data_IF_061011721160
#
_entry.id   IF_061011721160
#
_cell.length_a   1.000
_cell.length_b   1.000
_cell.length_c   1.000
_cell.angle_alpha   90.00
_cell.angle_beta   90.00
_cell.angle_gamma   90.00
#
_symmetry.space_group_name_H-M   'P 1'
#
loop_
_entity.id
_entity.type
_entity.pdbx_description
1 polymer ?
#
# COMPACT_ATOMS: atom_id res chain seq x y z
N UNK A 1 -4.51 14.56 68.23
CA UNK A 1 -4.56 13.78 67.85
C UNK A 1 -5.73 13.33 67.12
N UNK A 2 -6.85 13.55 66.34
CA UNK A 2 -8.34 13.06 66.37
C UNK A 2 -9.34 13.89 66.61
N UNK A 3 -10.61 14.38 65.51
CA UNK A 3 -11.97 15.27 65.53
C UNK A 3 -11.38 16.40 65.05
N UNK A 4 -12.37 16.84 63.82
CA UNK A 4 -13.40 16.50 62.48
C UNK A 4 -14.41 17.07 63.67
N UNK A 5 -15.58 17.84 62.57
CA UNK A 5 -16.82 18.35 63.20
C UNK A 5 -17.14 19.72 63.52
N UNK A 6 -17.88 20.35 63.41
CA UNK A 6 -18.83 21.08 62.36
C UNK A 6 -18.78 22.78 61.83
N UNK A 7 -19.53 22.42 60.68
CA UNK A 7 -19.85 24.30 59.91
C UNK A 7 -20.79 24.84 60.44
N UNK A 8 -20.49 26.09 60.39
CA UNK A 8 -21.85 27.33 60.12
C UNK A 8 -21.96 28.42 60.44
N UNK A 9 -21.49 29.27 59.68
CA UNK A 9 -21.85 30.42 58.81
C UNK A 9 -22.05 31.45 59.84
N UNK A 10 -21.26 32.67 60.09
CA UNK A 10 -21.39 34.21 59.52
C UNK A 10 -20.72 34.87 59.43
N UNK A 11 -20.84 35.20 57.61
CA UNK A 11 -20.26 37.00 57.96
C UNK A 11 -18.58 37.33 57.48
N UNK A 12 -17.59 36.90 56.97
CA UNK A 12 -16.72 37.91 56.47
C UNK A 12 -16.19 38.03 55.12
N UNK A 13 -16.55 39.09 54.93
CA UNK A 13 -16.14 39.87 53.34
C UNK A 13 -14.91 39.37 53.37
N UNK A 14 -15.02 38.77 52.03
CA UNK A 14 -13.86 38.74 51.26
C UNK A 14 -14.24 38.62 49.68
N UNK A 15 -14.13 40.57 49.27
CA UNK A 15 -14.30 40.66 47.79
C UNK A 15 -12.99 39.76 46.94
N UNK A 16 -13.48 38.74 46.74
CA UNK A 16 -13.32 37.88 45.80
C UNK A 16 -13.29 38.07 44.22
N UNK A 17 -12.43 39.01 44.26
CA UNK A 17 -12.63 39.73 42.51
C UNK A 17 -12.22 38.25 41.67
N UNK A 18 -13.13 37.89 41.43
CA UNK A 18 -13.73 36.65 40.38
C UNK A 18 -13.52 37.38 39.36
N UNK A 19 -12.60 38.32 38.75
CA UNK A 19 -12.36 38.68 37.13
C UNK A 19 -12.70 36.81 36.17
N UNK A 20 -13.73 36.32 36.29
CA UNK A 20 -14.69 35.94 35.27
C UNK A 20 -14.25 36.77 33.88
N UNK A 21 -13.15 36.87 33.64
CA UNK A 21 -13.09 37.17 32.09
C UNK A 21 -13.93 36.00 31.47
N UNK A 22 -15.06 35.68 31.31
CA UNK A 22 -15.51 35.36 29.96
C UNK A 22 -14.82 36.10 29.36
N UNK A 23 -14.06 35.61 28.39
CA UNK A 23 -14.21 36.00 27.52
C UNK A 23 -15.19 36.17 26.33
N UNK A 24 -15.73 37.58 26.14
CA UNK A 24 -17.03 38.01 25.32
C UNK A 24 -16.61 37.06 24.03
N UNK A 25 -16.64 36.07 23.62
CA UNK A 25 -16.70 35.27 22.35
C UNK A 25 -18.10 35.96 22.28
N UNK A 26 -18.31 37.02 21.56
CA UNK A 26 -19.53 37.57 21.53
C UNK A 26 -20.67 36.23 20.51
N UNK A 27 -21.90 35.57 21.70
CA UNK A 27 -22.77 35.12 20.77
C UNK A 27 -23.52 35.70 19.05
N UNK A 28 -22.64 35.07 18.35
CA UNK A 28 -23.31 35.55 16.76
C UNK A 28 -25.06 35.16 16.57
N UNK A 29 -25.37 36.42 16.20
CA UNK A 29 -26.87 36.27 16.12
C UNK A 29 -27.58 35.03 15.12
N UNK A 30 -28.64 34.46 15.83
CA UNK A 30 -29.11 33.26 15.41
C UNK A 30 -29.74 33.16 13.96
N UNK A 31 -29.93 34.63 13.13
CA UNK A 31 -29.89 34.53 11.95
C UNK A 31 -28.68 34.44 11.34
N UNK A 32 -27.40 34.20 11.67
CA UNK A 32 -25.75 34.11 10.94
C UNK A 32 -26.18 32.63 11.29
N UNK A 33 -25.89 32.09 12.68
CA UNK A 33 -26.19 30.81 12.85
C UNK A 33 -27.25 29.78 11.75
N UNK A 34 -28.56 30.23 11.97
CA UNK A 34 -29.20 29.68 10.73
C UNK A 34 -29.13 29.43 9.13
N UNK A 35 -27.85 30.65 9.06
CA UNK A 35 -27.35 30.68 7.47
C UNK A 35 -26.14 30.08 7.26
N UNK A 36 -25.24 29.46 8.88
CA UNK A 36 -24.35 28.70 8.76
C UNK A 36 -25.05 27.16 8.36
N UNK A 37 -25.81 26.76 9.00
CA UNK A 37 -26.98 25.93 9.12
C UNK A 37 -27.14 25.09 7.69
N UNK A 38 -27.40 26.63 6.69
CA UNK A 38 -28.08 26.01 5.60
C UNK A 38 -26.88 25.61 4.78
N UNK A 39 -25.83 26.49 4.88
CA UNK A 39 -23.95 26.32 4.04
C UNK A 39 -23.94 24.61 4.44
N UNK A 40 -23.58 24.55 5.64
CA UNK A 40 -23.75 23.39 6.80
C UNK A 40 -24.41 21.60 5.57
N UNK A 41 -25.46 22.30 5.39
CA UNK A 41 -26.43 21.00 4.49
C UNK A 41 -26.53 21.18 2.78
N UNK A 42 -25.21 21.91 2.72
CA UNK A 42 -25.26 21.97 0.99
C UNK A 42 -26.35 22.81 0.35
N UNK A 43 -26.99 23.58 1.42
CA UNK A 43 -27.97 24.41 0.31
C UNK A 43 -27.96 25.95 -0.10
N UNK A 44 -26.30 25.46 -0.84
CA UNK A 44 -25.51 27.04 -1.31
C UNK A 44 -26.30 28.09 -2.12
N UNK A 45 -27.58 28.03 -2.95
CA UNK A 45 -28.14 28.99 -3.21
C UNK A 45 -28.76 29.98 -2.19
N UNK A 46 -29.66 29.07 -1.46
CA UNK A 46 -30.17 29.44 -0.35
C UNK A 46 -29.36 30.44 0.80
N UNK A 47 -28.69 29.84 1.30
CA UNK A 47 -27.31 30.37 1.91
C UNK A 47 -26.69 31.34 1.24
N UNK A 48 -26.26 31.66 0.04
CA UNK A 48 -26.21 32.66 -0.36
C UNK A 48 -27.42 34.05 -0.91
N UNK A 49 -28.28 33.76 -0.94
CA UNK A 49 -29.43 34.17 -0.72
C UNK A 49 -29.59 34.98 0.62
N UNK A 50 -29.46 34.14 1.80
CA UNK A 50 -29.86 34.60 3.07
C UNK A 50 -28.57 35.48 3.29
N UNK A 51 -27.32 35.39 3.02
CA UNK A 51 -26.25 36.25 3.54
C UNK A 51 -26.34 37.88 2.92
N UNK A 52 -27.26 38.06 1.65
CA UNK A 52 -27.89 39.60 1.39
C UNK A 52 -28.39 40.11 2.35
N UNK A 53 -29.30 39.50 3.21
CA UNK A 53 -30.22 40.02 4.28
C UNK A 53 -29.67 39.73 5.66
N UNK A 54 -28.47 39.83 6.10
CA UNK A 54 -27.81 40.05 7.09
C UNK A 54 -27.03 40.85 7.13
N UNK A 55 -27.26 41.05 8.40
CA UNK A 55 -26.85 43.01 9.10
C UNK A 55 -25.54 42.58 10.04
N UNK A 56 -24.47 42.76 9.88
CA UNK A 56 -23.67 42.69 11.07
C UNK A 56 -23.50 42.96 12.10
N UNK A 57 -23.83 43.30 13.41
CA UNK A 57 -23.75 44.43 14.47
C UNK A 57 -22.24 44.44 15.17
N UNK A 58 -21.40 43.55 15.03
CA UNK A 58 -20.45 42.82 15.60
C UNK A 58 -19.18 42.90 14.68
N UNK A 59 -18.03 42.48 15.15
CA UNK A 59 -16.44 42.47 14.48
C UNK A 59 -16.88 40.86 14.11
N UNK A 60 -17.17 40.09 14.70
CA UNK A 60 -17.62 38.47 14.49
C UNK A 60 -18.68 37.94 13.53
N UNK A 61 -19.58 39.02 13.38
CA UNK A 61 -20.71 39.08 12.01
C UNK A 61 -20.17 39.73 11.00
N UNK A 62 -18.97 40.66 11.27
CA UNK A 62 -18.42 41.19 10.21
C UNK A 62 -17.70 40.13 9.37
N UNK A 63 -16.58 39.58 9.82
CA UNK A 63 -15.95 38.51 9.77
C UNK A 63 -16.76 36.90 9.10
N UNK A 64 -17.82 36.71 9.94
CA UNK A 64 -18.69 35.97 8.98
C UNK A 64 -18.69 36.23 7.45
N UNK A 65 -19.57 37.53 7.39
CA UNK A 65 -20.14 38.10 5.80
C UNK A 65 -18.90 37.91 5.45
N UNK A 66 -17.54 38.20 5.54
CA UNK A 66 -16.36 38.76 4.89
C UNK A 66 -16.00 36.97 4.38
N UNK A 67 -15.97 36.07 5.17
CA UNK A 67 -15.72 34.87 4.92
C UNK A 67 -16.48 34.27 4.05
N UNK A 68 -17.57 33.84 4.43
CA UNK A 68 -18.58 33.45 3.57
C UNK A 68 -18.90 34.40 2.15
N UNK A 69 -18.24 35.39 2.32
CA UNK A 69 -18.63 36.31 0.60
C UNK A 69 -17.12 35.22 -0.08
N UNK A 70 -16.24 35.19 0.38
CA UNK A 70 -14.98 35.25 0.05
C UNK A 70 -14.73 33.44 -0.04
N UNK A 71 -15.87 32.73 0.28
CA UNK A 71 -16.25 31.41 -0.18
C UNK A 71 -17.03 31.10 -1.16
N UNK A 72 -17.88 32.02 -1.16
CA UNK A 72 -19.03 31.90 -2.58
C UNK A 72 -18.18 32.50 -3.97
N UNK A 73 -17.12 33.51 -3.65
CA UNK A 73 -16.26 33.99 -5.30
C UNK A 73 -15.75 32.99 -5.78
N UNK A 74 -15.87 32.93 -7.39
CA UNK A 74 -15.77 31.94 -8.38
C UNK A 74 -14.34 32.05 -8.44
N UNK A 75 -13.86 33.12 -8.66
CA UNK A 75 -12.62 33.42 -8.81
C UNK A 75 -11.11 32.80 -7.73
N UNK A 76 -10.64 32.09 -7.52
CA UNK A 76 -9.52 31.80 -6.47
C UNK A 76 -8.45 32.73 -6.11
N UNK A 77 -8.55 33.82 -7.27
CA UNK A 77 -7.68 34.88 -7.00
C UNK A 77 -7.86 35.81 -6.20
N UNK A 78 -9.91 36.09 -6.54
CA UNK A 78 -10.43 37.14 -5.79
C UNK A 78 -10.19 36.27 -4.46
N UNK A 79 -11.07 34.96 -4.17
CA UNK A 79 -11.20 34.44 -3.09
C UNK A 79 -9.62 34.39 -1.54
N UNK A 80 -8.83 34.79 -2.80
CA UNK A 80 -7.83 34.53 -1.67
C UNK A 80 -7.53 35.93 -1.35
N UNK A 81 -7.97 36.98 -1.95
CA UNK A 81 -7.61 38.46 -1.44
C UNK A 81 -8.56 38.72 -0.71
N UNK A 82 -9.58 38.38 -0.16
CA UNK A 82 -11.12 38.09 0.23
C UNK A 82 -10.65 37.44 1.53
N UNK A 83 -10.38 36.71 1.64
CA UNK A 83 -9.72 35.99 2.58
C UNK A 83 -8.42 36.49 3.30
N UNK A 84 -7.52 36.88 2.72
CA UNK A 84 -6.50 37.99 3.20
C UNK A 84 -7.03 39.48 4.17
N UNK A 85 -7.97 39.65 3.25
CA UNK A 85 -8.80 40.91 4.49
C UNK A 85 -9.49 40.42 5.29
N UNK A 86 -9.90 39.31 5.43
CA UNK A 86 -10.69 39.11 6.74
C UNK A 86 -10.11 38.34 7.72
N UNK A 87 -9.02 38.43 7.64
CA UNK A 87 -7.69 37.08 8.20
C UNK A 87 -6.71 38.56 9.11
N UNK A 88 -6.75 39.07 8.19
CA UNK A 88 -6.32 40.94 8.60
C UNK A 88 -6.72 41.42 9.40
N UNK A 89 -8.04 42.20 9.08
CA UNK A 89 -9.23 42.91 9.72
C UNK A 89 -9.61 41.95 11.22
N UNK A 90 -9.66 40.70 11.14
CA UNK A 90 -10.30 40.12 12.13
C UNK A 90 -9.53 38.78 12.46
N UNK A 91 -8.06 39.36 12.96
CA UNK A 91 -7.75 38.41 13.08
C UNK A 91 -7.77 37.15 14.20
N UNK A 92 -8.42 37.69 15.34
CA UNK A 92 -8.86 36.47 16.82
C UNK A 92 -10.33 36.04 16.51
N UNK A 93 -10.79 36.72 15.29
CA UNK A 93 -12.28 35.57 15.37
C UNK A 93 -12.24 34.70 14.84
N UNK A 94 -13.19 33.93 14.96
CA UNK A 94 -13.23 32.17 13.95
C UNK A 94 -13.01 32.48 12.80
N UNK A 95 -14.06 33.13 11.84
CA UNK A 95 -13.50 33.41 11.07
C UNK A 95 -12.78 33.90 10.11
N UNK A 96 -11.79 34.54 10.91
CA UNK A 96 -10.39 35.18 10.90
C UNK A 96 -9.52 34.14 10.59
N UNK A 97 -9.66 33.25 11.23
CA UNK A 97 -8.70 32.30 11.56
C UNK A 97 -9.04 30.90 10.65
N UNK A 98 -10.55 31.01 10.62
CA UNK A 98 -10.83 30.14 9.20
C UNK A 98 -10.63 30.40 7.73
N UNK A 99 -10.50 31.65 7.53
CA UNK A 99 -9.42 32.36 6.48
C UNK A 99 -8.38 31.86 6.65
N UNK A 100 -7.21 32.15 7.49
CA UNK A 100 -6.41 31.80 7.46
C UNK A 100 -6.07 30.20 6.90
N UNK A 101 -7.00 29.25 7.66
CA UNK A 101 -7.04 28.13 7.25
C UNK A 101 -7.25 27.55 5.51
N UNK A 102 -8.28 28.21 4.94
CA UNK A 102 -8.16 28.30 3.59
C UNK A 102 -7.38 28.89 3.07
N UNK A 103 -6.71 29.76 3.06
CA UNK A 103 -5.56 30.04 2.27
C UNK A 103 -4.58 29.17 2.11
N UNK A 104 -4.32 28.91 3.51
CA UNK A 104 -3.46 27.88 3.46
C UNK A 104 -3.49 26.39 2.93
N UNK A 105 -4.72 25.69 2.48
CA UNK A 105 -5.47 25.08 1.79
C UNK A 105 -4.60 25.43 0.26
N UNK A 106 -5.29 26.55 -0.22
CA UNK A 106 -5.32 27.04 -1.40
C UNK A 106 -3.68 27.67 -1.87
N UNK A 107 -2.66 27.88 -0.90
CA UNK A 107 -1.50 27.66 -1.00
C UNK A 107 -1.01 25.98 -1.17
N UNK A 108 -1.54 25.46 -0.57
CA UNK A 108 -1.26 24.13 -0.71
C UNK A 108 -0.92 22.91 -2.54
N UNK A 109 -2.56 23.84 -2.79
CA UNK A 109 -3.33 23.28 -4.08
C UNK A 109 -2.17 24.06 -5.22
N UNK A 110 -1.59 25.32 -4.95
CA UNK A 110 -0.69 26.22 -5.61
C UNK A 110 0.85 25.52 -5.54
N UNK A 111 1.01 24.11 -4.53
CA UNK A 111 2.34 23.74 -4.13
C UNK A 111 3.19 24.80 -3.68
N UNK A 112 2.56 26.37 -2.90
CA UNK A 112 3.57 27.43 -2.14
C UNK A 112 3.74 26.27 -0.55
N UNK A 113 4.29 25.64 -0.54
CA UNK A 113 3.81 24.65 1.25
C UNK A 113 4.94 25.73 2.41
N UNK A 114 5.90 26.57 1.66
CA UNK A 114 6.10 27.33 3.06
C UNK A 114 5.23 28.67 3.19
N UNK A 115 4.52 28.96 2.66
CA UNK A 115 3.78 30.12 2.40
C UNK A 115 2.60 29.15 3.20
N UNK A 116 2.09 28.65 2.86
CA UNK A 116 0.58 27.75 3.43
C UNK A 116 1.23 27.46 5.42
N UNK A 117 2.20 26.78 5.60
CA UNK A 117 2.62 26.48 6.68
C UNK A 117 2.90 27.65 7.75
N UNK A 118 3.16 28.85 7.00
CA UNK A 118 3.49 29.91 7.79
C UNK A 118 2.27 30.37 8.28
N UNK A 119 0.92 30.64 7.11
CA UNK A 119 -0.69 30.81 7.41
C UNK A 119 -0.91 30.22 8.49
N UNK A 120 -1.20 28.45 8.44
CA UNK A 120 -1.43 27.99 9.33
C UNK A 120 -0.68 28.15 11.15
N UNK A 121 0.26 28.58 11.55
CA UNK A 121 1.14 28.91 12.24
C UNK A 121 0.46 29.96 12.86
N UNK A 122 -0.02 30.77 12.09
CA UNK A 122 -0.97 32.16 12.56
C UNK A 122 -2.14 31.64 13.11
N UNK A 123 -2.45 30.44 13.12
CA UNK A 123 -3.64 30.35 13.72
C UNK A 123 -4.00 29.78 14.72
N UNK A 124 -4.25 30.65 16.26
CA UNK A 124 -4.03 30.82 17.59
C UNK A 124 -5.06 30.04 18.46
N UNK A 125 -6.34 29.43 17.74
CA UNK A 125 -7.93 28.81 17.92
C UNK A 125 -6.94 27.43 18.20
N UNK A 126 -7.21 26.78 19.56
CA UNK A 126 -7.30 25.39 20.24
C UNK A 126 -8.02 24.36 19.72
N UNK A 127 -9.13 25.15 19.26
CA UNK A 127 -10.57 24.42 18.61
C UNK A 127 -10.23 23.60 16.86
N UNK A 128 -9.51 25.00 16.32
CA UNK A 128 -9.40 24.37 15.13
C UNK A 128 -8.26 23.51 14.67
N UNK A 129 -8.53 21.90 15.36
CA UNK A 129 -7.64 20.81 15.01
C UNK A 129 -7.28 20.87 13.64
N UNK A 130 -8.34 20.77 12.66
CA UNK A 130 -7.86 20.59 11.27
C UNK A 130 -6.45 21.21 10.87
N UNK A 131 -6.04 22.28 11.79
CA UNK A 131 -4.71 22.74 11.36
C UNK A 131 -3.58 22.27 11.38
N UNK A 132 -3.80 21.01 12.35
CA UNK A 132 -3.20 19.96 12.86
C UNK A 132 -2.25 18.90 11.89
N UNK A 133 -3.65 18.68 11.32
CA UNK A 133 -3.27 17.76 9.96
C UNK A 133 -2.77 18.57 8.42
N UNK A 134 -2.87 20.14 8.37
CA UNK A 134 -2.38 20.54 7.31
C UNK A 134 -0.69 21.00 7.68
N UNK A 135 -0.52 21.20 8.89
CA UNK A 135 0.72 21.32 9.16
C UNK A 135 1.40 19.73 9.31
N UNK A 136 1.17 18.78 9.55
CA UNK A 136 1.48 17.74 9.08
C UNK A 136 1.78 17.48 7.70
N UNK A 137 0.94 17.26 7.15
CA UNK A 137 1.06 17.75 5.63
C UNK A 137 2.05 18.52 5.19
N UNK A 138 1.94 19.75 5.61
CA UNK A 138 3.80 20.92 5.14
C UNK A 138 4.62 20.37 5.67
N UNK A 139 4.89 19.82 6.71
CA UNK A 139 6.03 19.31 7.34
C UNK A 139 6.23 18.42 6.28
N UNK A 140 5.45 17.01 6.16
CA UNK A 140 6.23 16.20 5.54
C UNK A 140 6.66 16.51 3.64
N UNK A 141 5.48 16.88 2.89
CA UNK A 141 6.07 17.80 1.97
C UNK A 141 7.55 19.07 1.94
N UNK A 142 7.88 18.88 3.17
CA UNK A 142 9.43 19.86 3.49
C UNK A 142 10.26 18.67 3.97
N UNK A 143 10.16 17.74 4.04
CA UNK A 143 10.96 16.37 4.21
C UNK A 143 11.19 16.40 6.06
N UNK A 144 10.63 17.40 6.79
CA UNK A 144 10.69 17.40 8.44
C UNK A 144 9.93 16.26 8.74
N UNK A 145 10.15 14.78 8.49
CA UNK A 145 9.24 13.97 8.94
C UNK A 145 8.35 13.90 10.41
N UNK A 146 9.94 14.19 11.38
CA UNK A 146 9.47 14.20 12.56
C UNK A 146 8.68 15.24 13.30
N UNK A 147 8.63 16.71 12.59
CA UNK A 147 7.21 17.65 12.78
C UNK A 147 6.02 17.11 12.46
N UNK A 148 6.19 16.52 10.93
CA UNK A 148 5.06 15.47 10.41
C UNK A 148 4.23 14.90 11.00
N UNK A 149 4.87 13.66 11.78
CA UNK A 149 4.60 12.66 12.78
C UNK A 149 3.86 13.42 14.14
N UNK A 150 5.00 14.49 14.85
CA UNK A 150 4.19 15.13 15.87
C UNK A 150 2.82 15.77 16.01
N UNK A 151 2.39 16.47 14.18
CA UNK A 151 1.75 17.22 14.12
C UNK A 151 0.37 16.44 13.75
N UNK A 152 0.45 15.42 12.75
CA UNK A 152 -0.40 14.34 13.04
C UNK A 152 -1.17 13.30 14.19
N UNK A 153 0.37 13.09 15.18
CA UNK A 153 -0.38 12.34 15.79
C UNK A 153 -1.08 13.38 17.16
N UNK A 154 -0.79 14.80 17.15
CA UNK A 154 -1.89 16.06 17.77
C UNK A 154 -2.72 15.98 17.27
N UNK A 155 -3.14 15.61 15.83
CA UNK A 155 -4.53 15.83 15.06
C UNK A 155 -5.12 14.37 15.77
N UNK A 156 -4.56 13.07 15.96
CA UNK A 156 -5.57 11.77 15.86
C UNK A 156 -5.90 11.79 17.33
N UNK A 157 -5.19 12.41 18.46
CA UNK A 157 -5.32 12.79 19.67
C UNK A 157 -6.80 13.57 20.23
N UNK A 158 -6.72 14.84 19.51
CA UNK A 158 -7.63 15.83 19.96
C UNK A 158 -8.82 15.81 18.77
N UNK A 159 -9.05 15.23 17.58
CA UNK A 159 -10.01 15.63 16.63
C UNK A 159 -10.90 14.52 17.26
N UNK A 160 -12.29 15.26 16.79
CA UNK A 160 -13.58 14.38 17.42
C UNK A 160 -14.58 13.87 15.86
N UNK A 161 -13.32 13.97 14.77
CA UNK A 161 -14.13 13.79 13.72
C UNK A 161 -13.52 12.58 13.03
N UNK A 162 -13.68 11.84 12.59
CA UNK A 162 -13.23 11.00 11.43
C UNK A 162 -12.99 11.29 10.18
N UNK A 163 -12.94 12.91 9.84
CA UNK A 163 -12.56 13.27 8.21
C UNK A 163 -11.19 13.22 8.77
N UNK A 164 -10.02 13.48 7.64
CA UNK A 164 -8.60 12.97 7.42
C UNK A 164 -8.16 12.16 8.74
N UNK A 165 -8.87 11.10 9.09
CA UNK A 165 -8.13 10.07 9.83
C UNK A 165 -7.41 9.21 9.35
N UNK A 166 -7.91 8.28 8.26
CA UNK A 166 -7.19 7.26 7.41
C UNK A 166 -5.65 8.22 7.20
N UNK A 167 -5.91 9.53 6.26
CA UNK A 167 -4.93 9.94 5.88
C UNK A 167 -4.07 10.63 6.60
N UNK A 168 -4.82 10.95 8.05
CA UNK A 168 -3.47 11.30 8.78
C UNK A 168 -2.32 9.96 9.36
N UNK A 169 -3.25 9.12 9.20
CA UNK A 169 -2.23 7.60 9.60
C UNK A 169 -1.15 7.15 8.36
N UNK A 170 -1.49 7.36 7.14
CA UNK A 170 -0.55 7.33 6.00
C UNK A 170 0.12 8.20 5.78
N UNK A 171 -0.20 9.54 6.52
CA UNK A 171 0.90 10.62 6.63
C UNK A 171 2.35 9.84 7.56
N UNK A 172 1.66 9.76 8.92
CA UNK A 172 2.50 8.81 9.63
C UNK A 172 3.23 7.67 9.01
N UNK A 173 2.90 6.96 8.29
CA UNK A 173 3.41 5.82 7.68
C UNK A 173 4.70 6.04 6.91
N UNK A 174 3.65 7.38 6.04
CA UNK A 174 5.10 7.91 5.23
C UNK A 174 6.19 8.13 5.62
N UNK A 175 6.06 9.42 6.70
CA UNK A 175 6.81 9.61 7.48
C UNK A 175 7.94 8.61 8.16
N UNK A 176 7.33 7.76 8.74
CA UNK A 176 8.40 6.61 9.59
C UNK A 176 9.21 5.79 8.11
N UNK A 177 8.44 5.40 7.02
CA UNK A 177 9.08 4.85 5.81
C UNK A 177 10.20 5.47 5.33
N UNK A 178 10.20 6.85 5.35
CA UNK A 178 10.76 8.25 5.00
C UNK A 178 12.30 8.29 5.83
N UNK A 179 12.07 8.20 7.74
CA UNK A 179 13.32 7.68 8.33
C UNK A 179 13.68 6.36 8.40
N UNK A 180 13.40 6.08 7.69
CA UNK A 180 13.75 4.12 7.48
C UNK A 180 13.33 3.42 8.61
N UNK A 181 12.30 3.99 9.35
CA UNK A 181 11.76 3.37 10.61
C UNK A 181 10.38 2.26 10.01
N UNK A 182 10.68 1.61 9.01
CA UNK A 182 9.49 0.69 8.45
C UNK A 182 8.74 0.07 9.39
N UNK A 183 9.27 -0.79 10.44
CA UNK A 183 8.48 -1.28 12.04
C UNK A 183 7.25 -0.48 12.66
N UNK A 184 8.11 0.65 12.60
CA UNK A 184 7.11 1.63 12.92
C UNK A 184 6.08 1.96 12.01
N UNK A 185 6.26 1.79 10.81
CA UNK A 185 4.80 2.17 10.01
C UNK A 185 4.03 0.85 9.96
N UNK A 186 4.61 -0.29 10.12
CA UNK A 186 3.55 -1.65 10.12
C UNK A 186 3.14 -1.16 11.06
N UNK A 187 3.30 -0.54 12.30
CA UNK A 187 2.68 -0.77 13.91
C UNK A 187 1.38 0.11 13.59
N UNK A 188 1.89 1.48 12.88
CA UNK A 188 0.99 2.40 12.83
C UNK A 188 -0.36 1.91 11.73
N UNK A 189 -0.03 1.11 10.69
CA UNK A 189 -1.12 0.40 9.54
C UNK A 189 -1.19 -0.24 10.39
N UNK A 190 -1.21 -0.87 11.70
CA UNK A 190 -2.32 -2.26 12.38
C UNK A 190 -3.08 -1.58 13.48
N UNK A 191 -2.28 -0.48 13.72
CA UNK A 191 -3.39 0.56 14.50
C UNK A 191 -4.63 1.04 13.60
N UNK A 192 -4.35 1.62 12.81
CA UNK A 192 -5.42 2.01 11.80
C UNK A 192 -6.54 0.76 11.45
N UNK A 193 -5.82 -0.56 10.84
CA UNK A 193 -6.74 -1.44 10.60
C UNK A 193 -7.65 -2.30 12.01
N UNK A 194 -7.36 -1.78 13.51
CA UNK A 194 -7.99 -2.22 14.44
C UNK A 194 -9.27 -0.92 14.46
N UNK A 195 -9.26 0.31 14.01
CA UNK A 195 -10.30 1.04 13.89
C UNK A 195 -11.58 0.69 13.14
N UNK A 196 -12.64 0.68 14.24
CA UNK A 196 -14.14 0.25 13.23
C UNK A 196 -14.78 0.80 12.17
N UNK A 197 -14.73 0.61 10.84
CA UNK A 197 -14.84 1.02 9.30
C UNK A 197 -13.48 1.74 9.14
N UNK A 198 -12.85 1.60 9.16
CA UNK A 198 -11.30 1.65 8.71
C UNK A 198 -10.69 0.40 8.51
N UNK A 199 -9.06 0.32 7.57
CA UNK A 199 -9.45 1.24 6.38
C UNK A 199 -10.47 1.35 5.49
N UNK A 200 -11.01 2.18 5.46
CA UNK A 200 -11.96 2.78 3.89
C UNK A 200 -11.48 2.23 2.62
N UNK A 201 -10.21 2.67 2.28
CA UNK A 201 -9.60 1.88 0.86
C UNK A 201 -8.60 1.15 1.86
N UNK A 202 -9.62 -0.44 1.53
CA UNK A 202 -8.99 -1.36 1.64
C UNK A 202 -7.83 -1.78 0.86
N UNK A 203 -7.54 -1.82 -0.20
CA UNK A 203 -6.38 -2.02 -1.69
C UNK A 203 -4.96 -0.85 -1.58
N UNK A 204 -5.65 0.06 -0.87
CA UNK A 204 -4.50 0.64 -0.76
C UNK A 204 -3.78 0.86 0.38
N UNK A 205 -4.55 0.34 1.41
CA UNK A 205 -3.81 -0.01 2.68
C UNK A 205 -2.79 -1.31 2.53
N UNK A 206 -3.14 -2.23 1.67
CA UNK A 206 -2.99 -3.19 1.57
C UNK A 206 -1.38 -3.15 1.15
N UNK A 207 -1.76 -2.42 -0.11
CA UNK A 207 -0.23 -2.02 -0.61
C UNK A 207 0.81 -1.23 0.15
N UNK A 208 0.27 -0.45 1.02
CA UNK A 208 1.13 0.31 1.94
C UNK A 208 1.41 -0.39 3.08
N UNK A 209 0.62 -1.38 3.45
CA UNK A 209 1.10 -2.23 4.41
C UNK A 209 2.39 -3.38 3.84
N UNK A 210 2.10 -4.39 2.47
CA UNK A 210 2.98 -4.51 1.90
C UNK A 210 4.32 -4.16 1.69
N UNK A 211 4.63 -2.77 1.47
CA UNK A 211 5.50 -1.80 1.25
C UNK A 211 6.39 -1.55 2.35
N UNK A 212 5.92 -1.80 3.36
CA UNK A 212 6.26 -1.20 5.24
C UNK A 212 7.30 -2.76 5.70
N UNK A 213 6.17 -3.95 5.05
CA UNK A 213 6.50 -5.15 5.65
C UNK A 213 8.34 -5.67 4.56
N UNK A 214 8.20 -4.80 3.46
CA UNK A 214 9.17 -5.51 2.41
C UNK A 214 10.53 -4.83 2.84
N UNK A 215 9.97 -3.37 3.37
CA UNK A 215 11.37 -2.47 3.88
C UNK A 215 11.58 -3.05 5.08
N UNK A 216 10.94 -3.61 5.97
CA UNK A 216 11.31 -3.89 7.27
C UNK A 216 12.17 -5.50 7.03
N UNK A 217 12.35 -5.55 6.16
CA UNK A 217 12.39 -7.38 5.78
C UNK A 217 11.72 -9.00 5.66
N UNK A 218 10.36 -8.13 6.30
CA UNK A 218 9.83 -9.01 6.56
C UNK A 218 9.10 -9.28 5.27
N UNK A 219 9.17 -10.34 3.97
CA UNK A 219 8.93 -11.03 2.40
C UNK A 219 7.75 -11.39 3.26
N UNK A 220 7.52 -12.45 3.77
CA UNK A 220 6.45 -12.94 3.82
C UNK A 220 5.37 -12.25 3.97
N UNK A 221 5.01 -11.44 4.74
CA UNK A 221 4.19 -10.71 5.06
C UNK A 221 4.01 -10.00 3.69
N UNK A 222 5.11 -9.85 3.75
CA UNK A 222 5.01 -8.01 2.67
C UNK A 222 4.41 -8.78 1.30
N UNK A 223 4.96 -10.18 0.39
CA UNK A 223 3.78 -10.95 -0.16
C UNK A 223 2.37 -11.07 -0.07
N UNK A 224 2.66 -11.68 0.82
CA UNK A 224 1.15 -11.68 1.44
C UNK A 224 -0.44 -10.31 1.76
N UNK A 225 0.66 -9.45 1.71
CA UNK A 225 -0.16 -7.94 2.10
C UNK A 225 -0.47 -7.52 0.71
N UNK A 226 0.71 -7.67 -0.45
CA UNK A 226 0.50 -7.48 -1.77
C UNK A 226 -0.56 -7.74 -2.05
N UNK A 227 -0.75 -9.55 -2.53
CA UNK A 227 -1.27 -10.50 -3.03
C UNK A 227 -2.71 -10.25 -2.31
N UNK A 228 -2.97 -9.86 -1.38
CA UNK A 228 -4.35 -9.40 -0.69
C UNK A 228 -5.36 -8.40 -1.30
N UNK A 229 -4.57 -7.16 -1.38
CA UNK A 229 -4.23 -6.10 -1.93
C UNK A 229 -4.61 -5.95 -3.22
N UNK A 230 -3.56 -6.89 -4.02
CA UNK A 230 -4.26 -7.04 -5.84
C UNK A 230 -5.65 -8.03 -5.84
N UNK A 231 -5.88 -8.88 -5.19
CA UNK A 231 -7.12 -9.38 -5.49
C UNK A 231 -8.37 -8.62 -5.00
N UNK A 232 -8.41 -7.92 -4.26
CA UNK A 232 -9.22 -7.05 -3.93
C UNK A 232 -10.21 -6.59 -5.36
N UNK A 233 -9.07 -5.27 -6.11
CA UNK A 233 -9.58 -4.83 -7.54
C UNK A 233 -8.30 -5.02 -8.24
N UNK A 234 -8.75 -5.88 -9.16
CA UNK A 234 -7.03 -6.32 -10.04
C UNK A 234 -6.96 -5.43 -11.55
N UNK A 235 -7.98 -4.37 -11.62
CA UNK A 235 -7.75 -3.44 -12.69
C UNK A 235 -7.60 -2.11 -12.15
N UNK A 236 -7.17 -2.00 -10.55
CA UNK A 236 -7.19 -0.64 -10.08
C UNK A 236 -5.23 -0.04 -11.10
N UNK A 237 -5.31 0.85 -10.76
CA UNK A 237 -4.03 1.86 -10.61
C UNK A 237 -2.87 0.94 -9.48
N UNK A 238 -3.63 0.95 -8.44
CA UNK A 238 -3.16 0.05 -7.32
C UNK A 238 -2.54 -1.51 -7.63
N UNK A 239 -3.17 -2.34 -8.42
CA UNK A 239 -2.91 -3.63 -8.62
C UNK A 239 -1.56 -3.42 -9.29
N UNK A 240 -1.22 -1.91 -10.26
CA UNK A 240 -0.45 -2.04 -10.96
C UNK A 240 0.46 -2.06 -10.47
N UNK A 241 0.64 -1.23 -9.01
CA UNK A 241 1.78 -0.58 -8.55
C UNK A 241 2.00 -2.05 -7.74
N UNK A 242 1.12 -2.61 -7.51
CA UNK A 242 1.41 -3.73 -5.91
C UNK A 242 2.19 -4.88 -7.13
N UNK A 243 1.88 -5.18 -8.48
CA UNK A 243 2.18 -6.13 -9.10
C UNK A 243 3.96 -5.79 -9.69
N UNK A 244 3.76 -4.16 -9.94
CA UNK A 244 5.47 -3.78 -10.09
C UNK A 244 6.15 -4.58 -8.55
N UNK A 245 6.12 -4.11 -7.51
CA UNK A 245 6.43 -4.76 -6.20
C UNK A 245 6.62 -5.72 -6.23
N UNK A 246 5.86 -6.88 -6.41
CA UNK A 246 6.07 -8.28 -6.59
C UNK A 246 7.23 -8.72 -7.95
N UNK A 247 7.04 -8.17 -8.87
CA UNK A 247 7.80 -8.47 -9.59
C UNK A 247 9.36 -8.09 -9.18
N UNK A 248 9.45 -6.84 -8.28
CA UNK A 248 10.94 -6.43 -7.55
C UNK A 248 11.01 -7.55 -7.00
N UNK A 249 10.36 -8.12 -6.08
CA UNK A 249 10.88 -9.02 -5.18
C UNK A 249 11.27 -10.10 -5.63
N UNK A 250 10.40 -10.24 -6.28
CA UNK A 250 10.65 -11.98 -7.87
C UNK A 250 12.15 -11.67 -8.09
N UNK A 251 12.56 -10.99 -9.04
CA UNK A 251 13.79 -10.73 -9.21
C UNK A 251 14.84 -10.84 -8.27
N UNK A 252 14.68 -9.87 -6.88
CA UNK A 252 15.62 -9.93 -5.39
C UNK A 252 15.70 -11.47 -5.17
N UNK A 253 14.55 -12.19 -5.28
CA UNK A 253 14.74 -13.48 -4.47
C UNK A 253 14.30 -14.73 -5.06
N UNK A 254 14.02 -14.60 -6.03
CA UNK A 254 13.92 -15.73 -7.10
C UNK A 254 12.47 -16.98 -6.96
N UNK A 255 12.83 -18.22 -7.65
CA UNK A 255 11.39 -18.53 -7.81
C UNK A 255 10.53 -18.22 -6.07
N UNK A 256 11.63 -17.97 -4.90
CA UNK A 256 10.75 -18.19 -3.81
C UNK A 256 9.51 -17.13 -3.24
N UNK A 257 9.81 -16.05 -4.08
CA UNK A 257 8.18 -15.56 -4.36
C UNK A 257 7.09 -15.94 -5.37
N UNK A 258 6.49 -16.47 -4.94
CA UNK A 258 4.76 -17.25 -5.65
C UNK A 258 4.12 -16.02 -6.38
N UNK A 259 3.64 -15.94 -7.71
CA UNK A 259 3.37 -15.19 -8.68
C UNK A 259 2.09 -15.68 -9.35
N UNK A 260 1.67 -17.23 -8.62
CA UNK A 260 0.57 -17.90 -9.97
C UNK A 260 -0.15 -16.68 -9.55
N UNK A 261 -0.57 -16.47 -8.74
CA UNK A 261 -2.26 -16.05 -8.47
C UNK A 261 -2.14 -14.17 -9.41
N UNK A 262 -1.04 -13.60 -9.88
CA UNK A 262 -1.52 -12.85 -11.09
C UNK A 262 -1.85 -13.38 -12.67
N UNK A 263 -1.64 -14.74 -12.86
CA UNK A 263 -2.17 -14.95 -13.94
C UNK A 263 -2.56 -16.60 -13.71
N UNK A 264 -3.74 -16.72 -13.12
CA UNK A 264 -4.40 -18.06 -13.40
C UNK A 264 -4.33 -18.48 -14.14
N UNK A 265 -3.67 -19.57 -14.88
CA UNK A 265 -3.79 -20.31 -15.88
C UNK A 265 -4.81 -21.28 -15.91
N UNK A 266 -5.89 -21.60 -16.41
CA UNK A 266 -6.75 -22.33 -16.44
C UNK A 266 -6.10 -23.66 -17.53
N UNK A 267 -6.22 -24.99 -16.92
CA UNK A 267 -5.83 -25.36 -17.72
C UNK A 267 -6.12 -25.77 -18.65
N UNK A 268 -5.80 -25.90 -19.86
CA UNK A 268 -5.84 -26.08 -21.76
C UNK A 268 -6.75 -27.27 -21.69
N UNK A 269 -7.96 -27.12 -21.60
CA UNK A 269 -8.29 -28.84 -21.97
C UNK A 269 -8.56 -28.78 -23.22
N UNK A 270 -7.96 -29.58 -23.33
CA UNK A 270 -7.84 -30.33 -25.11
C UNK A 270 -8.72 -31.67 -24.67
N UNK A 271 -10.33 -31.66 -25.22
CA UNK A 271 -10.80 -32.34 -25.29
C UNK A 271 -10.35 -33.30 -26.85
N UNK A 272 -9.53 -34.99 -26.76
CA UNK A 272 -9.19 -35.13 -27.97
C UNK A 272 -10.21 -35.33 -28.76
N UNK A 273 -10.39 -34.85 -30.08
CA UNK A 273 -11.16 -35.08 -31.20
C UNK A 273 -11.23 -36.67 -30.92
N UNK A 274 -11.96 -37.54 -30.96
CA UNK A 274 -12.52 -38.90 -31.85
C UNK A 274 -11.81 -39.46 -32.52
N UNK A 275 -10.54 -39.53 -32.51
CA UNK A 275 -10.12 -40.24 -33.74
C UNK A 275 -10.31 -41.86 -33.64
N UNK A 276 -10.91 -42.53 -34.50
CA UNK A 276 -11.98 -43.12 -34.28
C UNK A 276 -10.43 -44.57 -34.07
N UNK A 277 -11.13 -45.85 -32.93
CA UNK A 277 -10.24 -47.05 -32.87
C UNK A 277 -9.46 -47.06 -33.75
N UNK A 278 -7.95 -46.99 -33.29
CA UNK A 278 -7.06 -47.54 -33.58
C UNK A 278 -6.43 -48.33 -32.50
N UNK A 279 -6.08 -49.73 -32.85
CA UNK A 279 -6.02 -51.17 -32.44
C UNK A 279 -4.60 -50.98 -31.06
N UNK A 280 -5.29 -51.09 -29.58
CA UNK A 280 -4.02 -51.05 -28.64
C UNK A 280 -2.97 -52.35 -28.75
N UNK A 281 -2.40 -52.16 -29.36
CA UNK A 281 -0.88 -53.26 -29.02
C UNK A 281 -0.25 -52.52 -28.41
N UNK A 282 -0.62 -52.72 -26.91
CA UNK A 282 0.51 -52.69 -25.64
C UNK A 282 1.54 -53.61 -25.67
N UNK A 283 2.68 -52.69 -26.47
CA UNK A 283 4.03 -53.34 -25.69
C UNK A 283 4.47 -53.03 -24.77
N UNK A 284 5.60 -53.90 -23.95
CA UNK A 284 6.38 -53.70 -22.78
C UNK A 284 7.56 -52.52 -23.09
N UNK A 285 7.36 -51.68 -22.42
CA UNK A 285 8.69 -50.82 -22.15
C UNK A 285 9.61 -51.78 -22.02
N UNK A 286 11.02 -51.29 -22.73
CA UNK A 286 12.05 -51.89 -22.64
C UNK A 286 12.23 -51.91 -21.32
N UNK A 287 12.39 -53.48 -20.48
CA UNK A 287 13.49 -53.90 -19.01
C UNK A 287 14.55 -53.47 -19.13
N UNK A 288 14.66 -52.61 -17.94
CA UNK A 288 16.44 -52.04 -17.97
C UNK A 288 17.53 -53.56 -17.27
N UNK A 289 18.50 -53.33 -17.78
CA UNK A 289 18.94 -54.66 -17.01
C UNK A 289 19.61 -53.55 -16.53
N UNK A 290 19.77 -54.24 -15.27
CA UNK A 290 20.41 -53.18 -14.07
C UNK A 290 21.56 -53.52 -13.83
N UNK A 291 22.30 -54.16 -14.53
CA UNK A 291 24.05 -54.08 -14.67
C UNK A 291 25.03 -53.78 -16.01
N UNK A 292 23.98 -52.34 -16.47
CA UNK A 292 24.64 -51.83 -17.65
C UNK A 292 25.94 -50.43 -17.12
N UNK A 293 26.79 -50.65 -17.76
CA UNK A 293 27.62 -49.10 -16.63
C UNK A 293 26.86 -47.73 -17.04
N UNK A 294 26.79 -47.12 -16.21
CA UNK A 294 26.33 -45.40 -15.67
C UNK A 294 26.99 -44.25 -16.92
N UNK A 295 27.56 -45.13 -17.00
CA UNK A 295 28.79 -44.04 -18.66
C UNK A 295 28.77 -44.93 -20.13
N UNK A 296 28.10 -44.44 -21.22
CA UNK A 296 28.60 -44.14 -22.06
C UNK A 296 29.84 -43.88 -22.89
N UNK A 297 30.30 -44.68 -23.71
CA UNK A 297 31.31 -44.51 -24.57
C UNK A 297 31.17 -42.33 -25.51
N UNK A 298 30.21 -42.63 -25.85
CA UNK A 298 29.79 -41.62 -27.12
C UNK A 298 28.36 -41.00 -26.49
N UNK A 299 27.82 -40.14 -27.36
CA UNK A 299 26.10 -39.92 -27.95
C UNK A 299 25.47 -40.96 -27.82
N UNK A 300 24.33 -41.59 -27.15
CA UNK A 300 23.54 -42.61 -27.77
C UNK A 300 22.94 -42.86 -28.81
N UNK A 301 22.78 -43.27 -30.06
CA UNK A 301 22.39 -43.35 -31.29
C UNK A 301 20.68 -43.28 -31.23
N UNK A 302 19.40 -42.69 -31.60
CA UNK A 302 18.28 -42.62 -31.55
C UNK A 302 17.48 -41.66 -32.17
N UNK A 303 16.29 -41.67 -31.98
CA UNK A 303 15.48 -40.71 -32.72
C UNK A 303 15.33 -39.30 -32.01
N UNK A 304 14.79 -40.20 -31.16
CA UNK A 304 14.39 -39.40 -29.66
C UNK A 304 15.26 -39.26 -28.61
N UNK A 305 15.85 -38.56 -27.65
CA UNK A 305 16.51 -38.26 -26.52
C UNK A 305 16.49 -36.98 -25.68
N UNK A 306 16.07 -37.69 -24.88
CA UNK A 306 15.85 -36.49 -23.74
C UNK A 306 17.45 -35.78 -23.15
N UNK A 307 17.83 -34.59 -22.62
CA UNK A 307 18.75 -34.01 -22.35
C UNK A 307 18.63 -33.35 -20.94
N UNK A 308 18.91 -34.09 -19.78
CA UNK A 308 18.41 -33.83 -18.58
C UNK A 308 19.83 -33.17 -17.90
N UNK A 309 20.76 -33.39 -17.67
CA UNK A 309 22.02 -31.87 -17.82
C UNK A 309 23.02 -31.85 -18.19
N UNK A 310 23.89 -30.57 -18.61
CA UNK A 310 25.82 -31.27 -18.98
C UNK A 310 26.23 -30.17 -17.56
N UNK A 311 27.39 -31.21 -17.33
CA UNK A 311 28.19 -31.11 -15.85
C UNK A 311 29.32 -30.96 -16.33
N UNK A 312 30.11 -29.65 -15.29
CA UNK A 312 31.39 -29.91 -15.12
C UNK A 312 32.24 -30.87 -14.53
N UNK A 313 31.61 -31.66 -13.41
CA UNK A 313 32.07 -32.74 -12.55
C UNK A 313 31.07 -34.05 -12.95
N UNK A 314 31.99 -35.42 -13.65
CA UNK A 314 31.61 -36.64 -13.44
C UNK A 314 30.58 -36.99 -12.25
N UNK A 315 31.17 -36.99 -11.03
CA UNK A 315 30.38 -36.96 -9.81
C UNK A 315 28.66 -36.13 -9.91
N UNK A 316 28.67 -35.25 -10.40
CA UNK A 316 27.70 -34.93 -10.38
C UNK A 316 26.57 -35.50 -11.69
N UNK A 317 27.47 -35.95 -12.68
CA UNK A 317 26.64 -36.35 -13.69
C UNK A 317 26.21 -37.70 -13.30
N UNK A 318 26.97 -38.37 -12.85
CA UNK A 318 27.01 -39.92 -12.70
C UNK A 318 25.51 -39.69 -11.21
N UNK A 319 25.52 -39.24 -10.38
CA UNK A 319 24.37 -38.74 -8.95
C UNK A 319 22.86 -38.38 -10.14
N UNK A 320 23.12 -37.89 -11.01
CA UNK A 320 21.79 -37.39 -11.74
C UNK A 320 21.60 -38.72 -12.21
N UNK A 321 22.58 -39.38 -13.04
CA UNK A 321 21.55 -40.84 -13.77
C UNK A 321 21.24 -41.93 -12.73
N UNK A 322 21.69 -41.64 -11.23
CA UNK A 322 21.23 -42.94 -10.14
C UNK A 322 19.82 -42.49 -9.98
N UNK A 323 19.67 -41.20 -9.85
CA UNK A 323 18.25 -40.73 -9.63
C UNK A 323 17.59 -40.85 -10.44
N UNK A 324 18.17 -40.74 -11.70
CA UNK A 324 17.34 -40.73 -13.03
C UNK A 324 16.93 -42.62 -13.05
N UNK A 325 17.61 -43.30 -13.21
CA UNK A 325 17.54 -45.31 -13.29
C UNK A 325 16.55 -45.39 -11.84
N UNK A 326 16.99 -44.59 -10.61
CA UNK A 326 15.84 -45.09 -9.48
C UNK A 326 13.96 -45.17 -10.25
N UNK A 327 13.92 -44.03 -11.29
CA UNK A 327 12.72 -44.04 -11.62
C UNK A 327 12.61 -44.81 -12.70
N UNK A 328 13.32 -45.84 -12.68
CA UNK A 328 12.92 -47.32 -14.09
C UNK A 328 13.64 -46.25 -15.33
N UNK A 329 13.78 -45.22 -15.61
CA UNK A 329 14.15 -44.36 -17.27
C UNK A 329 15.52 -44.88 -17.41
N UNK A 330 15.71 -45.57 -18.47
CA UNK A 330 16.99 -45.54 -19.22
C UNK A 330 17.95 -44.44 -19.29
N UNK A 331 18.99 -44.85 -18.91
CA UNK A 331 19.56 -43.32 -18.48
C UNK A 331 21.40 -43.43 -18.17
N UNK A 332 22.12 -42.52 -19.40
CA UNK A 332 23.31 -42.79 -19.33
C UNK A 332 24.46 -41.29 -19.08
N UNK A 333 25.41 -41.14 -18.95
CA UNK A 333 26.22 -40.15 -18.87
C UNK A 333 26.90 -40.27 -20.23
N UNK A 334 27.89 -39.04 -20.38
CA UNK A 334 28.71 -39.63 -21.94
C UNK A 334 29.56 -38.50 -21.75
N UNK A 335 31.15 -38.37 -21.86
CA UNK A 335 31.76 -36.87 -22.32
C UNK A 335 31.73 -36.27 -23.54
N UNK A 336 31.66 -35.19 -23.80
CA UNK A 336 31.60 -34.64 -24.37
C UNK A 336 32.44 -32.97 -24.93
N UNK A 337 33.09 -32.77 -25.66
CA UNK A 337 34.00 -31.53 -26.08
C UNK A 337 33.14 -30.27 -26.29
N UNK A 338 32.97 -29.40 -25.56
CA UNK A 338 32.50 -28.20 -26.03
C UNK A 338 33.58 -26.70 -25.46
N UNK A 339 33.70 -26.02 -26.25
CA UNK A 339 35.04 -25.22 -26.86
C UNK A 339 36.30 -25.36 -26.58
N UNK A 340 36.61 -26.45 -26.57
CA UNK A 340 38.10 -27.17 -25.45
C UNK A 340 38.08 -28.19 -24.12
N UNK A 341 36.56 -27.30 -23.73
CA UNK A 341 36.43 -28.02 -22.05
C UNK A 341 35.51 -29.01 -22.55
N UNK A 342 36.12 -30.02 -21.14
CA UNK A 342 35.27 -31.17 -20.92
C UNK A 342 34.01 -31.19 -20.43
N UNK A 343 32.91 -31.47 -20.79
CA UNK A 343 31.95 -31.85 -19.93
C UNK A 343 31.00 -32.88 -19.66
N UNK A 344 29.59 -33.14 -19.17
CA UNK A 344 29.42 -34.40 -18.70
C UNK A 344 27.95 -34.45 -19.29
N UNK A 345 27.61 -34.75 -20.43
CA UNK A 345 26.10 -34.90 -20.75
C UNK A 345 25.13 -36.22 -19.74
N UNK A 346 24.14 -35.70 -19.65
CA UNK A 346 23.57 -36.75 -19.30
C UNK A 346 22.03 -36.40 -19.92
N UNK A 347 22.15 -38.12 -20.53
CA UNK A 347 20.62 -38.30 -21.45
C UNK A 347 19.80 -39.69 -21.13
N UNK A 348 18.59 -39.75 -21.42
CA UNK A 348 17.38 -40.57 -21.14
C UNK A 348 17.05 -41.07 -22.41
N UNK A 349 17.21 -42.60 -22.61
CA UNK A 349 16.77 -42.98 -23.77
C UNK A 349 17.98 -43.91 -24.12
N UNK A 350 17.86 -44.44 -25.94
CA UNK A 350 16.84 -43.56 -26.92
C UNK A 350 15.68 -44.37 -26.83
N UNK A 351 14.68 -43.12 -27.72
CA UNK A 351 13.38 -43.86 -27.51
C UNK A 351 12.90 -43.65 -28.99
N UNK A 352 12.24 -44.50 -29.80
CA UNK A 352 12.17 -44.60 -30.85
C UNK A 352 10.44 -43.71 -31.36
N UNK A 353 9.48 -43.29 -30.54
CA UNK A 353 8.30 -42.74 -30.57
C UNK A 353 8.57 -41.22 -30.01
N UNK A 354 7.79 -40.34 -30.34
CA UNK A 354 7.88 -39.54 -29.72
C UNK A 354 6.69 -39.17 -28.63
N UNK A 355 5.73 -39.91 -28.50
CA UNK A 355 4.93 -40.43 -27.30
C UNK A 355 6.02 -41.10 -26.33
N UNK A 356 6.49 -41.44 -26.55
CA UNK A 356 7.14 -42.40 -25.61
C UNK A 356 8.24 -41.72 -24.72
N UNK A 357 9.06 -40.62 -25.78
CA UNK A 357 9.73 -39.50 -24.98
C UNK A 357 9.04 -38.74 -24.11
N UNK A 358 7.74 -38.23 -24.89
CA UNK A 358 7.07 -37.21 -23.74
C UNK A 358 6.66 -38.08 -22.68
N UNK A 359 6.18 -39.02 -22.55
CA UNK A 359 5.79 -40.01 -21.42
C UNK A 359 7.14 -40.11 -20.29
N UNK A 360 8.76 -39.86 -20.58
CA UNK A 360 9.64 -39.89 -19.85
C UNK A 360 10.00 -38.87 -19.27
N UNK A 361 9.65 -37.58 -20.52
CA UNK A 361 9.79 -36.19 -19.97
C UNK A 361 8.66 -36.12 -19.37
N UNK A 362 7.98 -36.61 -18.79
CA UNK A 362 6.73 -36.06 -18.39
C UNK A 362 7.02 -36.45 -16.88
N UNK A 363 7.68 -38.18 -16.60
CA UNK A 363 8.00 -38.60 -15.82
C UNK A 363 9.39 -37.99 -14.71
N UNK A 364 10.63 -37.32 -15.46
CA UNK A 364 11.68 -36.00 -15.18
C UNK A 364 10.94 -35.22 -14.41
N UNK A 365 10.10 -34.52 -14.80
CA UNK A 365 9.25 -33.27 -14.65
C UNK A 365 8.32 -33.25 -13.29
N UNK A 366 7.60 -34.54 -12.98
CA UNK A 366 7.26 -34.56 -11.98
C UNK A 366 7.83 -35.33 -10.57
N UNK A 367 9.71 -35.29 -11.04
CA UNK A 367 10.21 -35.69 -9.94
C UNK A 367 11.54 -34.61 -9.98
N UNK A 368 11.46 -33.08 -10.38
CA UNK A 368 11.94 -31.89 -10.42
C UNK A 368 12.80 -32.29 -10.75
N UNK A 369 13.49 -32.88 -12.58
CA UNK A 369 14.51 -33.06 -12.82
C UNK A 369 14.30 -32.06 -14.72
N UNK A 370 14.33 -31.05 -14.41
CA UNK A 370 14.47 -29.85 -15.85
C UNK A 370 14.96 -31.31 -17.22
N UNK A 371 14.42 -31.34 -17.96
CA UNK A 371 15.01 -31.85 -19.22
C UNK A 371 14.00 -31.12 -20.46
N UNK A 372 14.90 -31.59 -21.59
CA UNK A 372 14.17 -31.00 -22.90
C UNK A 372 14.48 -32.12 -23.95
N UNK A 373 13.67 -32.48 -24.74
CA UNK A 373 13.69 -33.79 -25.95
C UNK A 373 14.50 -33.25 -27.28
N UNK A 374 15.84 -34.25 -27.47
CA UNK A 374 16.36 -33.45 -28.66
C UNK A 374 16.11 -34.78 -29.90
N UNK A 375 16.44 -34.08 -30.96
CA UNK A 375 15.81 -35.04 -32.02
C UNK A 375 17.10 -35.43 -32.93
N UNK A 376 17.69 -36.69 -33.21
CA UNK A 376 19.31 -36.28 -33.45
C UNK A 376 18.43 -36.11 -35.59
#
# INVERSE_FOLDING_TARGET
MYKMISRSHSTVIIVLFILFTSLLSAEIDKQFSDAENLFTAGKIDAFAGSLLSLKASNNDEKAFLGYYNAVLEKNTANSMKSFALVSQTYPSSLYGQMALLEIAKLNILDREIAQAMNNLKKITSTEMIEKSYWLAFCSYQQNDYQNAINHAENFLRLSKTNLYLEDTYFLIVESYISLRQANSAVKTLNKLKAINGFPTDMQFFYFRLGYAYELSGNRQDAVASYRDGYLLNKFSQVAYLIEDRLFELRTSFGSSIDLNFLYPYTELSITPVDTGTAPTISTPLPIIDQKTDLKADAKPSGEYLIQAGRFSSESNASKLVVKMRSLELPSVYYEALQNKQKTWVVVCGPYNTQQDADAAHTKLKDNDIDSFITKN
#
